data_IF_202862382454
#
_entry.id   IF_202862382454
#
_cell.length_a   1.000
_cell.length_b   1.000
_cell.length_c   1.000
_cell.angle_alpha   90.00
_cell.angle_beta   90.00
_cell.angle_gamma   90.00
#
_symmetry.space_group_name_H-M   'P 1'
#
loop_
_entity.id
_entity.type
_entity.pdbx_description
1 polymer ?
#
# COMPACT_ATOMS: atom_id res chain seq x y z
N UNK A 1 6.80 -15.73 -51.64
CA UNK A 1 6.51 -14.16 -50.48
C UNK A 1 6.07 -14.80 -49.58
N UNK A 2 6.67 -14.79 -48.80
CA UNK A 2 5.40 -15.78 -47.29
C UNK A 2 5.75 -14.59 -46.08
N UNK A 3 4.91 -14.32 -45.98
CA UNK A 3 4.25 -12.84 -45.06
C UNK A 3 4.77 -13.39 -43.34
N UNK A 4 5.24 -12.30 -42.89
CA UNK A 4 5.33 -12.43 -40.92
C UNK A 4 4.58 -12.63 -40.40
N UNK A 5 5.06 -13.78 -39.28
CA UNK A 5 4.08 -13.78 -38.31
C UNK A 5 3.43 -12.52 -37.95
N UNK A 6 2.11 -12.41 -37.43
CA UNK A 6 1.53 -11.48 -36.47
C UNK A 6 2.06 -11.60 -35.29
N UNK A 7 2.86 -10.96 -34.43
CA UNK A 7 3.38 -10.89 -32.59
C UNK A 7 1.71 -10.64 -32.45
N UNK A 8 2.14 -11.85 -31.35
CA UNK A 8 0.83 -11.41 -30.32
C UNK A 8 1.30 -10.49 -29.16
N UNK A 9 1.05 -9.41 -29.49
CA UNK A 9 1.86 -7.72 -28.52
C UNK A 9 1.21 -6.96 -27.88
N UNK A 10 -0.28 -6.78 -28.63
CA UNK A 10 -1.25 -5.46 -28.36
C UNK A 10 -2.28 -5.51 -27.39
N UNK A 11 -2.90 -6.66 -27.42
CA UNK A 11 -4.35 -7.11 -26.21
C UNK A 11 -3.89 -7.43 -24.82
N UNK A 12 -3.10 -7.77 -24.40
CA UNK A 12 -2.82 -8.34 -23.25
C UNK A 12 -1.82 -6.97 -22.50
N UNK A 13 -1.95 -5.93 -22.92
CA UNK A 13 -0.80 -5.00 -21.69
C UNK A 13 -1.71 -4.34 -21.27
N UNK A 14 -3.06 -3.96 -21.52
CA UNK A 14 -4.14 -3.11 -21.01
C UNK A 14 -4.80 -3.63 -19.59
N UNK A 15 -4.82 -5.33 -19.97
CA UNK A 15 -5.66 -6.56 -18.78
C UNK A 15 -4.54 -6.41 -17.71
N UNK A 16 -3.33 -6.23 -18.00
CA UNK A 16 -2.14 -6.84 -17.18
C UNK A 16 -1.72 -5.51 -16.17
N UNK A 17 -1.85 -4.21 -16.89
CA UNK A 17 -2.38 -3.28 -16.01
C UNK A 17 -2.85 -3.08 -14.51
N UNK A 18 -4.00 -3.29 -15.28
CA UNK A 18 -5.31 -3.07 -14.12
C UNK A 18 -4.87 -4.50 -13.24
N UNK A 19 -5.02 -5.43 -13.63
CA UNK A 19 -4.22 -6.42 -12.47
C UNK A 19 -3.81 -6.22 -11.26
N UNK A 20 -2.17 -5.36 -12.10
CA UNK A 20 -1.16 -5.14 -11.20
C UNK A 20 -1.64 -4.02 -10.15
N UNK A 21 -2.73 -2.94 -10.88
CA UNK A 21 -3.45 -2.10 -10.36
C UNK A 21 -4.05 -2.80 -8.98
N UNK A 22 -4.90 -4.09 -9.38
CA UNK A 22 -6.16 -4.26 -8.35
C UNK A 22 -4.87 -5.26 -6.95
N UNK A 23 -3.93 -5.72 -7.85
CA UNK A 23 -3.06 -6.38 -7.03
C UNK A 23 -2.29 -5.17 -6.13
N UNK A 24 -1.93 -4.05 -6.36
CA UNK A 24 -1.56 -3.16 -5.35
C UNK A 24 -2.49 -2.74 -4.51
N UNK A 25 -3.43 -1.99 -4.70
CA UNK A 25 -4.31 -1.98 -4.04
C UNK A 25 -4.91 -2.93 -2.96
N UNK A 26 -5.16 -4.43 -3.24
CA UNK A 26 -5.14 -5.48 -2.38
C UNK A 26 -4.10 -5.19 -1.25
N UNK A 27 -2.77 -5.57 -1.67
CA UNK A 27 -1.40 -5.13 -0.90
C UNK A 27 -1.98 -4.12 0.22
N UNK A 28 -2.08 -2.85 -0.19
CA UNK A 28 -2.14 -2.01 0.01
C UNK A 28 -3.39 -2.20 1.76
N UNK A 29 -4.43 -2.68 1.14
CA UNK A 29 -5.45 -2.58 1.86
C UNK A 29 -5.14 -3.60 3.35
N UNK A 30 -4.24 -4.83 2.87
CA UNK A 30 -4.21 -6.15 3.70
C UNK A 30 -2.92 -5.15 4.63
N UNK A 31 -1.84 -4.04 4.50
CA UNK A 31 -1.48 -3.90 4.99
C UNK A 31 -1.85 -2.90 5.89
N UNK A 32 -3.13 -2.01 5.76
CA UNK A 32 -3.20 -1.11 6.21
C UNK A 32 -4.69 -1.78 7.11
N UNK A 33 -4.97 -2.83 6.85
CA UNK A 33 -5.88 -3.29 8.19
C UNK A 33 -4.92 -4.06 9.02
N UNK A 34 -3.63 -4.76 8.61
CA UNK A 34 -2.62 -5.43 9.67
C UNK A 34 -2.49 -4.48 10.56
N UNK A 35 -2.07 -2.79 9.89
CA UNK A 35 -1.88 -1.98 10.91
C UNK A 35 -2.64 -1.33 11.98
N UNK A 36 -4.05 -1.71 11.55
CA UNK A 36 -5.34 -0.43 11.95
C UNK A 36 -5.49 -2.12 13.24
N UNK A 37 -5.39 -3.50 12.99
CA UNK A 37 -5.50 -4.37 13.83
C UNK A 37 -4.37 -4.56 15.29
N UNK A 38 -3.14 -4.16 14.84
CA UNK A 38 -1.90 -3.58 15.60
C UNK A 38 -2.02 -2.57 16.29
N UNK A 39 -2.65 -1.00 15.46
CA UNK A 39 -2.68 -0.10 16.19
C UNK A 39 -4.15 -0.23 17.62
N UNK A 40 -5.23 -0.80 16.98
CA UNK A 40 -6.20 -0.22 17.74
C UNK A 40 -6.92 -2.03 18.05
N UNK A 41 -6.59 -3.00 18.10
CA UNK A 41 -7.00 -4.53 18.60
C UNK A 41 -5.63 -5.29 19.70
N UNK A 42 -4.75 -4.67 19.07
CA UNK A 42 -3.20 -5.66 20.05
C UNK A 42 -2.93 -4.32 20.77
N UNK A 43 -2.56 -3.20 20.20
CA UNK A 43 -2.33 -2.05 21.27
C UNK A 43 -2.97 -1.00 21.78
N UNK A 44 -4.36 -1.37 22.31
CA UNK A 44 -5.36 -0.30 22.31
C UNK A 44 -5.35 -0.29 24.11
N UNK A 45 -5.02 -0.95 24.42
CA UNK A 45 -4.38 -0.80 25.72
C UNK A 45 -3.00 0.21 26.35
N UNK A 46 -2.53 -0.30 25.59
CA UNK A 46 -1.06 0.47 25.99
C UNK A 46 -1.19 2.15 26.33
N UNK A 47 -1.83 2.60 25.60
CA UNK A 47 -2.36 4.00 26.27
C UNK A 47 -2.48 4.37 27.64
N UNK A 48 -3.06 3.29 27.99
CA UNK A 48 -3.82 3.41 29.13
C UNK A 48 -2.30 2.95 30.73
N UNK A 49 -1.28 2.12 30.26
CA UNK A 49 -0.49 1.58 30.73
C UNK A 49 1.06 2.79 30.74
N UNK A 50 1.28 4.03 29.32
CA UNK A 50 2.38 4.29 29.26
C UNK A 50 1.87 5.99 29.51
N UNK A 51 2.91 6.25 29.98
CA UNK A 51 2.83 8.00 29.90
C UNK A 51 2.90 8.80 28.73
N UNK A 52 3.64 8.42 27.99
CA UNK A 52 4.47 9.22 26.37
C UNK A 52 3.62 8.43 25.38
N UNK A 53 2.33 8.60 24.86
CA UNK A 53 1.62 7.62 23.59
C UNK A 53 2.19 8.59 22.12
N UNK A 54 2.52 7.99 21.44
CA UNK A 54 2.97 8.36 19.76
C UNK A 54 1.77 7.39 19.15
N UNK A 55 0.85 8.66 18.94
CA UNK A 55 -0.40 8.30 17.57
C UNK A 55 0.38 8.77 15.93
N UNK A 56 -0.41 8.17 15.00
CA UNK A 56 -0.22 8.17 13.69
C UNK A 56 -1.11 7.65 13.32
N UNK A 57 -1.73 8.61 12.86
CA UNK A 57 -3.30 7.92 11.66
C UNK A 57 -2.74 7.31 10.36
N UNK A 58 -1.65 7.40 9.77
CA UNK A 58 -1.33 6.71 8.08
C UNK A 58 0.60 6.78 8.23
N UNK A 59 1.04 5.82 8.06
CA UNK A 59 0.07 4.00 8.58
C UNK A 59 -0.64 4.18 10.12
N UNK A 60 -1.65 3.30 10.20
CA UNK A 60 -2.10 3.96 11.25
C UNK A 60 -1.13 2.88 12.72
N UNK A 61 -0.85 3.94 13.79
CA UNK A 61 0.59 3.39 14.59
C UNK A 61 -0.45 3.84 16.15
N UNK A 62 -0.28 2.74 17.07
CA UNK A 62 -0.10 3.31 18.53
C UNK A 62 1.42 2.86 19.47
N UNK A 63 2.01 3.53 19.22
CA UNK A 63 3.12 3.01 20.20
C UNK A 63 3.42 3.87 21.32
N UNK A 64 4.40 3.36 22.25
CA UNK A 64 4.38 3.85 23.75
C UNK A 64 6.09 3.88 23.63
N UNK A 65 6.52 5.13 23.85
CA UNK A 65 7.50 5.49 24.13
C UNK A 65 8.16 5.48 26.02
N UNK A 66 9.18 4.30 26.03
CA UNK A 66 9.80 4.24 26.88
C UNK A 66 10.75 5.60 27.30
N UNK A 67 11.29 5.61 28.65
CA UNK A 67 12.35 6.79 28.80
C UNK A 67 13.36 6.90 28.12
N UNK A 68 13.90 5.37 27.62
CA UNK A 68 15.31 5.07 26.96
C UNK A 68 14.82 5.07 25.35
N UNK A 69 13.98 5.70 24.82
CA UNK A 69 13.85 5.85 23.83
C UNK A 69 13.03 5.01 22.74
N UNK A 70 13.04 3.88 23.23
CA UNK A 70 12.52 2.46 22.68
C UNK A 70 11.08 2.52 22.97
N UNK A 71 10.59 2.14 21.44
CA UNK A 71 9.09 2.19 20.89
C UNK A 71 8.72 0.72 21.46
N UNK A 72 7.50 0.51 22.01
CA UNK A 72 6.99 -0.67 22.23
C UNK A 72 5.31 -0.67 21.43
N UNK A 73 5.18 -1.69 20.90
CA UNK A 73 3.84 -1.04 19.69
C UNK A 73 3.80 -0.72 18.69
N UNK A 74 5.25 -0.44 18.39
CA UNK A 74 5.43 0.11 16.90
C UNK A 74 5.39 -0.90 15.55
N UNK A 75 4.92 -0.35 14.29
CA UNK A 75 4.20 -1.00 13.62
C UNK A 75 5.71 -1.73 12.60
N UNK A 76 6.06 -2.50 12.70
CA UNK A 76 7.30 -3.87 12.13
C UNK A 76 7.19 -2.56 10.39
N UNK A 77 9.19 -2.46 10.30
CA UNK A 77 9.29 -1.11 9.49
C UNK A 77 9.20 -2.34 7.79
N UNK A 78 9.03 -3.59 7.76
CA UNK A 78 8.71 -3.91 6.44
C UNK A 78 7.25 -4.27 6.05
N UNK A 79 6.30 -3.63 7.15
CA UNK A 79 4.61 -3.53 6.69
C UNK A 79 4.73 -1.93 6.46
N UNK A 80 5.56 -0.88 6.75
CA UNK A 80 5.52 -0.20 6.41
C UNK A 80 5.84 0.51 4.96
N UNK A 81 7.16 -0.37 4.69
CA UNK A 81 7.91 -0.45 3.45
C UNK A 81 6.61 -0.82 2.43
N UNK A 82 5.80 -2.13 2.48
CA UNK A 82 4.31 -2.79 1.62
C UNK A 82 3.77 -1.40 1.80
N UNK A 83 3.08 -0.78 2.70
CA UNK A 83 2.53 -0.58 2.79
C UNK A 83 2.72 1.47 1.39
N UNK A 84 3.73 1.43 1.90
CA UNK A 84 3.82 3.24 1.17
C UNK A 84 4.29 2.38 -0.03
N UNK A 85 5.14 1.53 -0.35
CA UNK A 85 5.29 0.58 -2.16
C UNK A 85 4.04 0.77 -2.70
N UNK A 86 3.30 -0.29 -2.02
CA UNK A 86 2.01 -0.35 -2.70
C UNK A 86 0.77 0.36 -3.15
N UNK A 87 0.59 1.26 -2.40
CA UNK A 87 0.40 2.77 -2.59
C UNK A 87 0.70 3.82 -3.75
N UNK A 88 2.27 4.09 -3.62
CA UNK A 88 2.87 4.36 -4.59
C UNK A 88 2.67 4.08 -5.74
N UNK A 89 2.85 2.57 -5.91
CA UNK A 89 2.58 1.79 -7.38
C UNK A 89 1.04 2.05 -7.99
N UNK A 90 -0.03 1.81 -6.55
CA UNK A 90 -1.60 1.91 -7.05
C UNK A 90 -1.85 3.40 -7.93
N UNK A 91 -1.09 4.47 -7.44
CA UNK A 91 -0.87 5.96 -8.03
C UNK A 91 -0.37 6.13 -9.42
N UNK A 92 0.60 5.62 -9.40
CA UNK A 92 1.25 5.43 -10.75
C UNK A 92 0.41 4.69 -11.52
N UNK A 93 -0.24 3.84 -11.25
CA UNK A 93 -0.69 2.86 -12.43
C UNK A 93 -1.71 3.71 -12.49
N UNK A 94 -2.88 3.67 -11.62
CA UNK A 94 -3.87 4.28 -12.30
C UNK A 94 -4.31 5.85 -12.29
N UNK A 95 -2.76 6.30 -12.44
CA UNK A 95 -2.95 7.98 -13.05
C UNK A 95 -2.34 7.67 -14.57
N UNK A 96 -1.82 6.44 -14.86
CA UNK A 96 -1.38 6.20 -16.34
C UNK A 96 -2.36 5.66 -16.53
N UNK A 97 -3.21 5.02 -16.25
CA UNK A 97 -4.19 4.73 -16.78
C UNK A 97 -5.23 5.12 -17.25
N UNK A 98 -5.77 6.78 -16.20
CA UNK A 98 -6.18 7.73 -16.72
C UNK A 98 -6.16 8.38 -17.62
N UNK A 99 -4.84 8.80 -17.51
CA UNK A 99 -4.04 9.61 -18.46
C UNK A 99 -4.59 8.67 -20.13
N UNK A 100 -4.15 7.45 -20.39
CA UNK A 100 -4.33 6.78 -21.40
C UNK A 100 -6.05 7.24 -21.99
N UNK A 101 -6.91 6.78 -20.80
CA UNK A 101 -8.36 7.06 -20.75
C UNK A 101 -8.59 8.16 -21.65
N UNK A 102 -8.07 9.49 -20.88
CA UNK A 102 -7.86 10.65 -21.46
C UNK A 102 -7.76 11.05 -23.05
N UNK A 103 -6.79 10.77 -23.09
CA UNK A 103 -5.93 10.52 -24.51
C UNK A 103 -6.77 10.04 -25.96
N UNK A 104 -7.60 8.78 -25.06
CA UNK A 104 -8.17 8.24 -26.46
C UNK A 104 -9.46 8.92 -26.22
N UNK A 105 -10.18 9.56 -25.46
CA UNK A 105 -11.13 10.42 -25.98
C UNK A 105 -10.78 11.35 -26.30
N UNK A 106 -9.88 12.41 -26.58
CA UNK A 106 -9.74 13.44 -27.58
C UNK A 106 -9.65 12.99 -29.67
#
# INVERSE_FOLDING_TARGET
MTAPPAGPGTTDRPTALWDVCLASLGVFLVSWALCWVNAYAVNDDLPNACGDVRRQSFPPEVACMSADGTLTGANAGWIEALFYASLVVFVLLSSMVLALAAARRK
#
